data_IF_884674955298
#
_entry.id   IF_884674955298
#
_cell.length_a   1.000
_cell.length_b   1.000
_cell.length_c   1.000
_cell.angle_alpha   90.00
_cell.angle_beta   90.00
_cell.angle_gamma   90.00
#
_symmetry.space_group_name_H-M   'P 1'
#
loop_
_entity.id
_entity.type
_entity.pdbx_description
1 polymer ?
#
# COMPACT_ATOMS: atom_id res chain seq x y z
N UNK A 1 -2.09 8.40 -24.74
CA UNK A 1 -1.06 8.75 -25.25
C UNK A 1 -0.22 8.36 -26.39
N UNK A 2 -0.71 7.43 -27.23
CA UNK A 2 -0.42 7.18 -28.68
C UNK A 2 -0.93 8.35 -29.58
N UNK A 3 -1.94 9.35 -29.18
CA UNK A 3 -2.35 10.03 -30.06
C UNK A 3 -1.05 11.13 -30.08
N UNK A 4 -1.14 11.18 -28.95
CA UNK A 4 -0.09 12.64 -28.30
C UNK A 4 1.55 12.45 -29.17
N UNK A 5 2.01 11.23 -29.50
CA UNK A 5 3.13 10.94 -29.65
C UNK A 5 2.89 10.90 -31.03
N UNK A 6 2.06 10.57 -31.72
CA UNK A 6 1.56 10.72 -33.22
C UNK A 6 1.73 12.57 -33.93
N UNK A 7 0.96 13.83 -32.86
CA UNK A 7 0.64 14.65 -33.23
C UNK A 7 1.77 15.21 -33.09
N UNK A 8 3.13 14.86 -32.22
CA UNK A 8 4.38 15.58 -31.91
C UNK A 8 4.85 15.17 -33.22
N UNK A 9 4.83 14.07 -34.07
CA UNK A 9 5.66 13.96 -35.15
C UNK A 9 4.78 14.79 -36.14
N UNK A 10 3.66 14.41 -36.04
CA UNK A 10 2.79 14.69 -37.25
C UNK A 10 2.69 16.48 -38.05
N UNK A 11 2.73 16.99 -36.59
CA UNK A 11 2.52 18.61 -36.89
C UNK A 11 4.11 19.53 -37.15
N UNK A 12 4.88 18.96 -36.64
CA UNK A 12 5.99 19.68 -37.43
C UNK A 12 6.16 18.76 -38.63
N UNK A 13 6.01 17.91 -39.09
CA UNK A 13 6.70 17.40 -40.61
C UNK A 13 5.29 17.85 -40.94
N UNK A 14 4.44 18.54 -40.92
CA UNK A 14 3.28 19.09 -42.28
C UNK A 14 3.86 20.69 -42.24
N UNK A 15 5.03 21.31 -41.52
CA UNK A 15 5.44 22.73 -41.24
C UNK A 15 6.90 22.15 -41.61
N UNK A 16 6.84 21.25 -42.84
CA UNK A 16 8.45 20.72 -43.85
C UNK A 16 9.52 20.60 -42.05
N UNK A 17 9.63 20.58 -41.12
CA UNK A 17 10.23 20.20 -40.03
C UNK A 17 10.59 19.00 -39.53
N UNK A 18 10.53 17.94 -40.41
CA UNK A 18 10.53 16.34 -39.89
C UNK A 18 11.59 16.18 -38.73
N UNK A 19 12.58 16.98 -39.14
CA UNK A 19 14.06 16.09 -38.13
C UNK A 19 13.37 16.15 -36.50
N UNK A 20 12.78 18.02 -36.71
CA UNK A 20 12.29 18.18 -35.07
C UNK A 20 11.09 17.20 -34.69
N UNK A 21 10.39 16.93 -35.81
CA UNK A 21 9.09 16.11 -35.45
C UNK A 21 9.51 14.80 -34.90
N UNK A 22 10.98 14.16 -35.67
CA UNK A 22 11.60 12.61 -35.16
C UNK A 22 12.00 12.68 -33.51
N UNK A 23 12.86 14.47 -33.76
CA UNK A 23 13.04 14.28 -31.75
C UNK A 23 12.13 14.72 -30.89
N UNK A 24 11.13 14.55 -31.32
CA UNK A 24 9.92 15.02 -30.21
C UNK A 24 9.04 13.85 -30.07
N UNK A 25 8.88 12.99 -30.87
CA UNK A 25 8.44 11.80 -30.67
C UNK A 25 8.93 10.66 -30.26
N UNK A 26 10.59 11.01 -30.27
CA UNK A 26 11.63 10.14 -29.56
C UNK A 26 11.24 10.63 -28.17
N UNK A 27 11.76 11.76 -28.15
CA UNK A 27 11.60 12.33 -26.66
C UNK A 27 10.49 11.77 -25.83
N UNK A 28 9.00 11.92 -26.16
CA UNK A 28 8.09 11.61 -25.73
C UNK A 28 7.80 10.06 -25.54
N UNK A 29 8.27 9.48 -26.72
CA UNK A 29 8.10 7.90 -26.43
C UNK A 29 9.12 7.18 -25.76
N UNK A 30 10.42 8.06 -25.23
CA UNK A 30 11.06 7.48 -24.21
C UNK A 30 10.70 7.61 -22.75
N UNK A 31 10.32 9.06 -22.60
CA UNK A 31 9.07 9.17 -21.35
C UNK A 31 8.47 8.82 -21.02
N UNK A 32 8.03 8.26 -21.88
CA UNK A 32 6.29 7.27 -21.98
C UNK A 32 6.75 5.84 -21.38
N UNK A 33 7.80 5.45 -22.23
CA UNK A 33 8.91 4.00 -21.59
C UNK A 33 8.92 3.94 -20.05
N UNK A 34 9.86 5.02 -19.73
CA UNK A 34 10.58 5.41 -18.29
C UNK A 34 9.25 6.03 -17.46
N UNK A 35 7.63 5.85 -17.85
CA UNK A 35 6.99 6.44 -16.69
C UNK A 35 6.40 4.57 -16.56
N UNK A 36 5.97 3.81 -17.32
CA UNK A 36 5.69 2.32 -17.24
C UNK A 36 6.44 1.64 -16.42
N UNK A 37 7.86 2.25 -16.83
CA UNK A 37 9.13 1.23 -16.10
C UNK A 37 8.77 1.85 -14.71
N UNK A 38 8.67 3.11 -14.40
CA UNK A 38 8.60 3.04 -13.10
C UNK A 38 7.44 3.03 -12.37
N UNK A 39 6.45 2.74 -12.71
CA UNK A 39 5.06 1.98 -12.36
C UNK A 39 5.45 0.49 -11.54
N UNK A 40 6.42 -0.29 -12.81
CA UNK A 40 7.13 -1.40 -12.47
C UNK A 40 7.53 -1.66 -11.34
N UNK A 41 8.52 -0.62 -11.74
CA UNK A 41 9.78 -0.85 -10.84
C UNK A 41 9.10 -0.29 -9.30
N UNK A 42 8.45 0.66 -9.12
CA UNK A 42 8.02 0.35 -7.59
C UNK A 42 7.63 -0.39 -7.14
N UNK A 43 6.90 -1.66 -7.59
CA UNK A 43 6.40 -3.11 -6.61
C UNK A 43 7.71 -3.64 -6.90
N UNK A 44 8.77 -3.92 -7.46
CA UNK A 44 10.17 -4.34 -7.56
C UNK A 44 11.07 -4.15 -6.30
N UNK A 45 11.18 -2.55 -6.42
CA UNK A 45 12.13 -1.74 -5.62
C UNK A 45 11.38 -1.81 -3.90
N UNK A 46 10.46 -2.60 -4.00
CA UNK A 46 10.33 -2.56 -2.09
C UNK A 46 11.48 -3.35 -1.81
N UNK A 47 12.21 -3.05 -0.68
CA UNK A 47 13.28 -3.37 -0.02
C UNK A 47 12.76 -3.26 1.81
N UNK A 48 13.01 -4.60 2.42
CA UNK A 48 13.31 -4.99 3.98
C UNK A 48 13.03 -3.65 4.55
N UNK A 49 13.75 -2.60 4.40
CA UNK A 49 13.84 -1.21 5.00
C UNK A 49 12.52 -0.61 4.89
N UNK A 50 11.61 -0.67 3.80
CA UNK A 50 10.21 0.27 3.24
C UNK A 50 9.64 -0.79 4.20
N UNK A 51 9.33 -1.83 4.29
CA UNK A 51 8.46 -2.70 4.81
C UNK A 51 9.10 -2.61 6.59
N UNK A 52 9.97 -2.19 7.14
CA UNK A 52 9.90 -1.83 8.40
C UNK A 52 9.85 -0.55 8.64
N UNK A 53 9.32 0.37 7.63
CA UNK A 53 9.04 2.02 7.93
C UNK A 53 7.82 1.60 7.98
N UNK A 54 6.91 1.28 7.29
CA UNK A 54 5.29 0.85 7.57
C UNK A 54 4.99 0.45 8.70
N UNK A 55 5.55 -0.50 9.08
CA UNK A 55 5.35 -1.72 10.27
C UNK A 55 5.97 -0.72 12.02
N UNK A 56 7.19 0.14 11.76
CA UNK A 56 6.99 1.44 12.74
C UNK A 56 6.17 2.29 12.91
N UNK A 57 5.81 2.32 11.99
CA UNK A 57 4.58 4.03 11.68
C UNK A 57 3.37 3.49 12.59
N UNK A 58 3.13 2.11 12.21
CA UNK A 58 2.11 1.28 13.58
C UNK A 58 2.72 1.07 14.50
N UNK A 59 3.47 1.10 15.01
CA UNK A 59 4.56 0.92 16.38
C UNK A 59 5.01 -0.62 16.09
N UNK A 60 4.73 -1.66 15.26
CA UNK A 60 5.48 -3.09 14.68
C UNK A 60 6.56 -2.85 14.63
N UNK A 61 7.21 -3.98 15.47
CA UNK A 61 8.96 -3.94 14.67
C UNK A 61 8.58 -5.15 14.98
N UNK A 62 9.79 -5.82 13.83
CA UNK A 62 10.64 -7.22 13.76
C UNK A 62 11.93 -7.42 13.78
N UNK A 63 12.14 -7.98 14.95
CA UNK A 63 13.28 -8.34 15.50
C UNK A 63 14.03 -9.34 14.90
N UNK A 64 13.57 -10.62 13.96
CA UNK A 64 14.41 -11.22 13.25
C UNK A 64 14.36 -10.57 12.20
N UNK A 65 15.06 -11.44 11.13
CA UNK A 65 15.14 -11.63 9.69
C UNK A 65 13.58 -11.80 8.88
N UNK A 66 13.08 -11.44 7.82
CA UNK A 66 11.72 -11.81 7.33
C UNK A 66 12.45 -11.78 5.67
N UNK A 67 11.67 -12.57 5.10
CA UNK A 67 11.34 -12.12 3.38
C UNK A 67 10.18 -11.64 3.49
N UNK A 68 10.11 -11.32 1.28
CA UNK A 68 9.22 -10.14 1.03
C UNK A 68 8.64 -11.13 0.13
N UNK A 69 7.55 -11.94 0.14
CA UNK A 69 6.79 -12.65 -0.45
C UNK A 69 5.87 -11.67 -1.71
N UNK A 70 5.16 -10.42 -1.24
CA UNK A 70 4.79 -9.81 -2.75
C UNK A 70 4.76 -8.31 -2.15
N UNK A 71 4.84 -7.38 -2.75
CA UNK A 71 4.65 -6.42 -2.88
C UNK A 71 3.50 -5.51 -4.07
N UNK A 72 2.65 -5.19 -3.78
CA UNK A 72 1.67 -5.04 -4.90
C UNK A 72 1.16 -2.90 -4.98
N UNK A 73 1.74 -1.91 -5.30
CA UNK A 73 0.74 -0.89 -4.95
C UNK A 73 0.39 0.01 -6.09
N UNK A 74 -0.91 0.41 -5.98
CA UNK A 74 -1.68 0.88 -7.17
C UNK A 74 -3.13 1.52 -6.82
N UNK A 75 -4.16 1.93 -8.17
CA UNK A 75 -4.67 2.95 -8.17
C UNK A 75 -4.45 4.21 -8.63
N UNK A 76 -5.75 4.64 -9.87
CA UNK A 76 -5.71 5.75 -10.33
C UNK A 76 -6.49 7.15 -9.40
N UNK A 77 -7.39 6.26 -8.76
CA UNK A 77 -8.63 7.03 -7.51
C UNK A 77 -8.70 6.82 -6.07
N UNK A 78 -8.71 5.19 -5.76
CA UNK A 78 -8.39 4.65 -4.69
C UNK A 78 -6.92 4.28 -4.37
N UNK A 79 -5.74 4.79 -4.08
CA UNK A 79 -4.68 4.44 -3.79
C UNK A 79 -4.83 3.01 -2.87
N UNK A 80 -4.09 2.07 -3.03
CA UNK A 80 -3.95 1.21 -2.10
C UNK A 80 -2.58 0.43 -2.43
N UNK A 81 -1.70 0.14 -0.99
CA UNK A 81 -0.66 -0.76 -1.03
C UNK A 81 -0.71 -1.94 0.22
N UNK A 82 -0.44 -2.99 -0.73
CA UNK A 82 -0.24 -3.74 0.20
C UNK A 82 1.37 -4.79 -0.15
N UNK A 83 1.71 -5.52 1.30
CA UNK A 83 2.89 -6.31 1.20
C UNK A 83 2.73 -7.87 2.12
N UNK A 84 3.46 -8.56 1.67
CA UNK A 84 3.12 -9.49 2.65
C UNK A 84 4.85 -10.00 2.96
N UNK A 85 4.88 -10.55 4.21
CA UNK A 85 6.15 -10.63 4.05
C UNK A 85 5.90 -12.37 5.12
N UNK A 86 6.95 -13.18 4.83
CA UNK A 86 6.96 -13.97 5.58
C UNK A 86 8.36 -13.81 6.99
N UNK A 87 7.54 -13.90 7.96
CA UNK A 87 8.07 -13.56 9.52
C UNK A 87 8.73 -15.10 10.24
N UNK A 88 9.25 -14.83 11.57
CA UNK A 88 9.76 -15.34 12.15
C UNK A 88 8.96 -16.06 12.80
N UNK A 89 8.38 -17.32 13.12
CA UNK A 89 8.16 -17.88 14.35
C UNK A 89 7.80 -17.33 15.58
N UNK A 90 9.14 -16.58 16.02
CA UNK A 90 9.27 -15.80 17.90
C UNK A 90 8.25 -14.33 17.37
N UNK A 91 8.50 -14.16 16.26
CA UNK A 91 8.05 -12.50 15.69
C UNK A 91 6.56 -12.56 15.57
N UNK A 92 5.55 -13.89 15.18
CA UNK A 92 5.05 -14.57 14.78
C UNK A 92 4.41 -14.42 16.23
N UNK A 93 4.47 -15.27 17.11
CA UNK A 93 3.94 -15.26 18.32
C UNK A 93 4.02 -14.55 19.23
N UNK A 94 4.46 -13.58 19.38
CA UNK A 94 4.88 -12.16 19.78
C UNK A 94 4.04 -11.19 19.56
N UNK A 95 3.76 -11.02 18.50
CA UNK A 95 2.89 -10.10 17.82
C UNK A 95 1.50 -10.48 17.90
N UNK A 96 1.18 -11.73 17.65
CA UNK A 96 -0.37 -12.40 18.02
C UNK A 96 -0.21 -11.74 19.83
N UNK A 97 0.38 -12.02 21.05
CA UNK A 97 0.61 -11.94 22.34
C UNK A 97 0.13 -10.51 22.37
N UNK A 98 0.87 -9.60 21.57
CA UNK A 98 0.36 -7.99 22.04
C UNK A 98 -0.76 -7.83 21.26
N UNK A 99 -1.74 -8.48 20.49
CA UNK A 99 -2.67 -8.13 20.25
C UNK A 99 -3.89 -8.22 20.65
N UNK A 100 -3.45 -9.66 21.04
CA UNK A 100 -4.12 -10.51 22.37
C UNK A 100 -4.91 -9.68 23.87
N UNK A 101 -3.40 -9.32 24.18
CA UNK A 101 -3.05 -8.29 25.38
C UNK A 101 -3.74 -7.20 25.32
N UNK A 102 -3.83 -6.61 24.36
CA UNK A 102 -4.46 -5.04 24.04
C UNK A 102 -6.17 -5.81 24.37
N UNK A 103 -6.16 -3.49 25.37
CA UNK A 103 -7.37 -3.80 25.73
C UNK A 103 -8.52 -3.61 25.19
N UNK A 104 -8.42 -3.24 23.85
CA UNK A 104 -9.51 -3.29 23.07
C UNK A 104 -9.54 -4.51 22.32
N UNK A 105 -8.86 -5.63 22.58
CA UNK A 105 -8.72 -7.04 21.83
C UNK A 105 -10.17 -7.56 22.32
N UNK A 106 -10.83 -8.17 20.96
CA UNK A 106 -12.17 -8.47 20.73
C UNK A 106 -12.19 -9.94 20.29
N UNK A 107 -12.35 -10.89 21.04
CA UNK A 107 -12.77 -12.05 20.67
C UNK A 107 -13.83 -12.59 19.48
N UNK A 108 -13.16 -13.74 18.50
CA UNK A 108 -14.15 -14.21 17.33
C UNK A 108 -15.48 -12.93 16.75
N UNK A 109 -14.97 -12.36 15.79
CA UNK A 109 -15.41 -11.37 15.00
C UNK A 109 -15.98 -11.96 13.71
N UNK A 110 -16.97 -12.60 13.36
CA UNK A 110 -17.78 -12.70 12.65
C UNK A 110 -17.76 -12.78 10.65
N UNK A 111 -17.34 -10.89 10.67
CA UNK A 111 -16.81 -10.45 9.80
C UNK A 111 -16.49 -9.00 9.69
N UNK A 112 -15.19 -8.50 8.77
CA UNK A 112 -14.73 -7.02 8.99
C UNK A 112 -15.40 -6.70 9.86
N UNK A 113 -14.21 -5.56 10.16
CA UNK A 113 -14.76 -4.05 11.65
C UNK A 113 -13.87 -3.46 10.10
N UNK A 114 -15.30 -2.82 9.40
CA UNK A 114 -14.77 -1.35 8.77
C UNK A 114 -15.61 -0.33 9.23
N UNK A 115 -13.98 -0.14 10.09
CA UNK A 115 -14.14 1.07 11.00
C UNK A 115 -14.61 2.10 10.22
N UNK A 116 -14.29 2.66 8.47
CA UNK A 116 -14.85 3.66 7.94
C UNK A 116 -15.92 3.67 7.81
N UNK A 117 -17.05 2.67 8.23
CA UNK A 117 -18.91 2.79 8.18
C UNK A 117 -19.15 3.40 9.75
N UNK A 118 -18.59 3.48 10.72
CA UNK A 118 -19.13 3.49 12.16
C UNK A 118 -18.46 5.39 12.30
N UNK A 119 -17.93 5.93 11.79
CA UNK A 119 -17.78 6.95 11.68
C UNK A 119 -17.56 8.30 11.00
N UNK A 120 -17.42 9.59 11.21
CA UNK A 120 -17.47 10.29 10.07
C UNK A 120 -16.10 10.70 10.30
N UNK A 121 -16.00 10.09 8.62
CA UNK A 121 -14.55 10.24 8.19
C UNK A 121 -13.26 11.46 7.97
N UNK A 122 -14.40 12.37 8.50
CA UNK A 122 -13.11 13.58 8.39
C UNK A 122 -12.68 14.07 9.90
N UNK A 123 -13.96 13.73 10.94
CA UNK A 123 -13.39 13.95 12.56
C UNK A 123 -13.46 13.29 13.56
N UNK A 124 -12.41 13.27 14.42
CA UNK A 124 -12.46 12.16 15.51
C UNK A 124 -10.79 12.08 15.65
N UNK A 125 -10.83 11.18 16.97
CA UNK A 125 -9.36 10.70 17.48
C UNK A 125 -9.11 9.76 16.39
N UNK A 126 -7.61 8.96 16.96
CA UNK A 126 -7.15 7.49 15.78
C UNK A 126 -8.27 6.97 16.91
N UNK A 127 -8.36 5.23 15.78
CA UNK A 127 -8.87 4.88 16.14
C UNK A 127 -8.19 3.35 16.08
N UNK A 128 -8.07 2.69 17.05
CA UNK A 128 -7.39 1.11 16.96
C UNK A 128 -8.85 -0.14 17.01
N UNK A 129 -8.72 -1.11 16.38
CA UNK A 129 -9.23 -2.12 16.42
C UNK A 129 -8.62 -3.43 16.04
N UNK A 130 -8.11 -4.49 17.97
CA UNK A 130 -7.79 -5.59 17.94
C UNK A 130 -8.72 -6.66 17.96
N UNK A 131 -8.88 -7.78 16.94
CA UNK A 131 -9.00 -8.62 16.97
C UNK A 131 -8.40 -10.04 16.22
N UNK A 132 -9.51 -11.21 16.77
CA UNK A 132 -9.20 -12.18 16.03
C UNK A 132 -10.57 -12.98 14.97
N UNK A 133 -9.92 -13.28 13.88
CA UNK A 133 -10.90 -13.75 12.69
C UNK A 133 -10.66 -15.87 12.92
N UNK A 134 -11.05 -16.29 11.98
CA UNK A 134 -11.24 -17.55 12.16
C UNK A 134 -9.95 -18.13 11.42
N UNK A 135 -8.77 -17.20 10.71
CA UNK A 135 -7.81 -17.33 10.06
C UNK A 135 -6.40 -16.49 10.47
N UNK A 136 -6.93 -15.46 11.00
CA UNK A 136 -5.47 -14.00 11.61
C UNK A 136 -6.22 -13.32 12.70
N UNK A 137 -5.04 -13.10 13.24
CA UNK A 137 -5.24 -12.02 13.97
C UNK A 137 -5.13 -10.89 13.32
N UNK A 138 -5.96 -9.95 13.50
CA UNK A 138 -6.01 -8.21 12.83
C UNK A 138 -5.76 -6.89 13.66
N UNK A 139 -4.80 -6.42 13.61
CA UNK A 139 -4.72 -4.42 13.99
C UNK A 139 -5.33 -4.13 12.62
N UNK A 140 -6.36 -3.27 12.78
CA UNK A 140 -7.13 -2.06 12.09
C UNK A 140 -6.44 -0.49 12.56
N UNK A 141 -6.15 0.14 12.15
CA UNK A 141 -5.76 1.60 12.40
C UNK A 141 -6.64 3.11 11.62
N UNK A 142 -7.48 3.59 12.29
CA UNK A 142 -7.53 4.44 11.49
C UNK A 142 -7.39 5.67 12.23
N UNK A 143 -6.77 6.61 11.57
CA UNK A 143 -6.89 8.20 11.61
C UNK A 143 -7.49 9.05 10.83
N UNK A 144 -8.19 9.71 10.69
CA UNK A 144 -9.15 11.17 10.67
C UNK A 144 -7.88 12.08 10.44
N UNK A 145 -7.37 12.64 9.11
CA UNK A 145 -6.47 13.86 8.70
C UNK A 145 -7.22 15.02 8.83
N UNK A 146 -8.55 15.02 9.06
CA UNK A 146 -9.05 16.35 8.60
C UNK A 146 -9.99 16.81 7.74
N UNK A 147 -10.65 17.48 7.98
CA UNK A 147 -11.85 18.12 6.67
C UNK A 147 -10.80 18.35 5.46
N UNK A 148 -11.63 17.44 4.16
CA UNK A 148 -11.07 16.99 3.02
C UNK A 148 -9.56 16.24 2.88
N UNK A 149 -9.51 15.96 4.06
CA UNK A 149 -7.96 15.40 3.69
C UNK A 149 -8.87 13.58 3.74
N UNK A 150 -7.98 12.55 2.74
CA UNK A 150 -8.56 11.56 2.88
C UNK A 150 -7.90 10.99 4.07
N UNK A 151 -8.96 10.20 5.10
CA UNK A 151 -8.55 9.31 5.98
C UNK A 151 -7.12 8.53 5.85
N UNK A 152 -6.11 8.26 7.01
CA UNK A 152 -4.67 6.91 6.80
C UNK A 152 -5.82 5.53 7.55
N UNK A 153 -6.10 4.51 6.51
CA UNK A 153 -6.61 3.16 7.40
C UNK A 153 -6.14 2.37 6.52
N UNK A 154 -5.23 1.66 7.69
CA UNK A 154 -4.05 0.60 7.69
C UNK A 154 -4.79 -0.69 8.47
N UNK A 155 -4.00 -1.34 8.02
CA UNK A 155 -4.33 -2.96 8.69
C UNK A 155 -3.08 -3.97 8.55
N UNK A 156 -2.69 -4.55 9.84
CA UNK A 156 -1.75 -5.05 10.09
C UNK A 156 -2.51 -6.67 9.92
N UNK A 157 -2.24 -7.72 9.24
CA UNK A 157 -3.13 -8.89 9.86
C UNK A 157 -1.60 -10.35 9.89
N UNK A 158 -1.58 -10.76 10.84
CA UNK A 158 -0.98 -11.95 10.91
C UNK A 158 -1.59 -13.77 11.12
N UNK A 159 -1.17 -14.59 10.04
CA UNK A 159 -2.00 -15.53 9.57
C UNK A 159 -1.39 -16.64 11.03
N UNK A 160 -2.70 -17.09 11.42
CA UNK A 160 -2.67 -18.47 12.57
C UNK A 160 -1.82 -19.57 11.98
N UNK A 161 -1.89 -19.92 10.62
CA UNK A 161 -1.63 -20.95 10.13
C UNK A 161 -0.03 -21.01 9.47
N UNK A 162 0.15 -19.87 8.77
CA UNK A 162 1.51 -19.78 8.27
C UNK A 162 2.12 -19.03 9.24
N UNK A 163 3.47 -18.30 8.89
CA UNK A 163 4.43 -17.31 9.52
C UNK A 163 4.44 -15.98 8.19
N UNK A 164 3.50 -15.63 7.94
CA UNK A 164 2.66 -14.48 7.00
C UNK A 164 2.15 -13.46 7.85
N UNK A 165 2.57 -12.35 7.63
CA UNK A 165 2.37 -11.27 7.72
C UNK A 165 1.67 -10.30 6.58
N UNK A 166 0.10 -9.50 6.78
CA UNK A 166 0.13 -8.68 5.74
C UNK A 166 -0.39 -7.33 6.27
N UNK A 167 0.83 -6.39 5.53
CA UNK A 167 0.38 -4.76 5.64
C UNK A 167 -0.55 -4.78 4.54
N UNK A 168 -1.88 -3.47 4.93
CA UNK A 168 -2.30 -2.96 3.95
C UNK A 168 -2.52 -1.13 4.28
N UNK A 169 -2.30 -0.34 3.27
CA UNK A 169 -2.49 1.39 3.56
C UNK A 169 -3.80 1.20 2.34
N UNK A 170 -4.49 2.02 2.94
CA UNK A 170 -5.92 1.96 2.07
C UNK A 170 -6.12 3.55 1.92
N UNK A 171 -6.40 4.18 0.51
CA UNK A 171 -7.04 5.44 0.62
C UNK A 171 -8.46 5.35 -0.29
N UNK A 172 -9.04 5.43 0.79
CA UNK A 172 -10.26 5.81 0.13
C UNK A 172 -11.04 7.06 0.01
#
# INVERSE_FOLDING_TARGET
MGGIIYLSYWIPKKLGKKKLGIILSRILSVGVILLILSFVFDDILFFKRDAKKYLSEQKIELNDDFEILNNQSGGVMDYYHRFELEISQVDKNRLINEIRSAENFQDSVISYYHLPSYFDRYSGELITANYETDREFKTEFYQPNGKGMAPTYRIISISKIDKKLTFEDIIE
#
